data_IF_191726622835
#
_entry.id   IF_191726622835
#
_cell.length_a   1.000
_cell.length_b   1.000
_cell.length_c   1.000
_cell.angle_alpha   90.00
_cell.angle_beta   90.00
_cell.angle_gamma   90.00
#
_symmetry.space_group_name_H-M   'P 1'
#
loop_
_entity.id
_entity.type
_entity.pdbx_description
1 polymer ?
#
# COMPACT_ATOMS: atom_id res chain seq x y z
N UNK A 1 9.08 -5.67 13.79
CA UNK A 1 7.89 -5.36 13.38
C UNK A 1 7.17 -6.57 12.61
N UNK A 2 5.90 -7.27 12.64
CA UNK A 2 5.62 -8.01 11.54
C UNK A 2 4.98 -7.00 10.10
N UNK A 3 4.42 -7.78 9.58
CA UNK A 3 3.77 -6.65 8.31
C UNK A 3 2.58 -6.36 8.80
N UNK A 4 1.86 -7.24 9.60
CA UNK A 4 0.32 -7.02 10.16
C UNK A 4 0.61 -6.27 10.92
N UNK A 5 1.75 -5.68 11.68
CA UNK A 5 1.69 -4.82 12.89
C UNK A 5 2.05 -3.68 11.86
N UNK A 6 2.40 -3.34 10.72
CA UNK A 6 2.33 -2.22 9.78
C UNK A 6 1.19 -1.55 8.96
N UNK A 7 0.60 -3.05 8.79
CA UNK A 7 -1.26 -2.55 7.70
C UNK A 7 -1.63 -2.29 9.49
N UNK A 8 -1.86 -2.90 10.45
CA UNK A 8 -2.84 -2.33 11.42
C UNK A 8 -2.19 -0.64 11.87
N UNK A 9 -1.18 -0.27 11.86
CA UNK A 9 -0.51 0.75 12.26
C UNK A 9 -1.02 1.81 11.37
N UNK A 10 -0.68 1.33 9.97
CA UNK A 10 -1.43 2.49 8.70
C UNK A 10 -2.95 2.36 8.97
N UNK A 11 -3.66 1.70 9.47
CA UNK A 11 -5.22 1.61 9.13
C UNK A 11 -5.56 2.50 10.75
N UNK A 12 -4.95 2.29 11.97
CA UNK A 12 -5.10 3.32 12.42
C UNK A 12 -4.84 4.98 12.72
N UNK A 13 -3.58 4.88 11.67
CA UNK A 13 -2.73 6.28 11.12
C UNK A 13 -3.86 6.99 9.88
N UNK A 14 -4.77 6.59 9.18
CA UNK A 14 -5.49 6.65 8.18
C UNK A 14 -6.92 6.40 7.94
N UNK A 15 -7.09 5.83 8.84
CA UNK A 15 -8.63 5.26 9.14
C UNK A 15 -8.60 4.23 7.39
N UNK A 16 -7.91 3.55 6.80
CA UNK A 16 -7.84 3.03 5.46
C UNK A 16 -7.42 1.52 5.83
N UNK A 17 -8.13 0.61 5.57
CA UNK A 17 -7.88 -1.03 5.74
C UNK A 17 -7.06 -1.44 4.05
N UNK A 18 -5.88 -2.44 4.03
CA UNK A 18 -5.46 -2.58 3.26
C UNK A 18 -6.40 -2.71 1.59
N UNK A 19 -7.26 -2.91 1.70
CA UNK A 19 -8.35 -2.98 0.83
C UNK A 19 -8.87 -1.75 0.32
N UNK A 20 -9.07 -0.84 1.00
CA UNK A 20 -9.24 0.75 0.66
C UNK A 20 -8.01 1.01 -0.11
N UNK A 21 -6.61 1.01 0.37
CA UNK A 21 -5.39 0.85 -0.61
C UNK A 21 -5.08 0.61 -1.83
N UNK A 22 -6.00 -0.39 -2.28
CA UNK A 22 -5.94 -0.85 -3.48
C UNK A 22 -7.12 -0.24 -4.58
N UNK A 23 -8.95 -0.14 -3.59
CA UNK A 23 -9.58 0.86 -4.20
C UNK A 23 -8.84 2.28 -5.10
N UNK A 24 -8.17 2.78 -3.95
CA UNK A 24 -7.40 4.32 -3.72
C UNK A 24 -6.68 4.46 -4.97
N UNK A 25 -5.73 2.86 -5.30
CA UNK A 25 -4.80 2.74 -6.37
C UNK A 25 -5.43 2.90 -7.26
N UNK A 26 -6.43 1.98 -7.91
CA UNK A 26 -7.54 1.63 -8.72
C UNK A 26 -7.76 2.90 -9.33
N UNK A 27 -8.43 3.84 -8.27
CA UNK A 27 -8.64 4.74 -8.87
C UNK A 27 -7.88 6.16 -9.34
N UNK A 28 -6.70 5.61 -8.97
CA UNK A 28 -5.23 6.58 -9.34
C UNK A 28 -5.06 5.89 -10.27
N UNK A 29 -5.11 4.96 -11.35
CA UNK A 29 -5.15 4.43 -12.40
C UNK A 29 -3.73 3.92 -12.02
N UNK A 30 -2.97 3.58 -10.88
CA UNK A 30 -2.13 2.57 -10.73
C UNK A 30 -2.35 0.78 -10.92
N UNK A 31 -3.48 0.88 -10.79
CA UNK A 31 -3.34 -0.94 -11.16
C UNK A 31 -3.56 -1.14 -12.59
N UNK A 32 -3.13 -2.40 -12.81
CA UNK A 32 -3.76 -3.10 -14.03
C UNK A 32 -3.87 -4.35 -13.65
N UNK A 33 -4.31 -5.09 -14.19
CA UNK A 33 -5.12 -6.77 -14.09
C UNK A 33 -4.68 -7.00 -12.19
N UNK A 34 -5.66 -6.35 -11.43
CA UNK A 34 -5.47 -6.61 -10.00
C UNK A 34 -4.07 -5.91 -8.91
N UNK A 35 -2.86 -5.68 -10.14
CA UNK A 35 -1.30 -5.49 -9.75
C UNK A 35 -1.07 -4.19 -9.79
N UNK A 36 -0.50 -3.58 -9.16
CA UNK A 36 0.85 -2.29 -9.67
C UNK A 36 1.10 -2.71 -11.12
N UNK A 37 0.91 -1.28 -11.44
CA UNK A 37 1.22 -1.32 -13.17
C UNK A 37 2.78 -1.53 -13.33
N UNK A 38 4.18 -1.75 -13.37
CA UNK A 38 5.28 -2.45 -13.76
C UNK A 38 5.95 -0.72 -14.54
N UNK A 39 5.04 0.20 -14.66
CA UNK A 39 5.43 1.75 -14.80
C UNK A 39 5.70 2.37 -13.48
N UNK A 40 4.71 2.12 -12.36
CA UNK A 40 4.49 2.84 -10.76
C UNK A 40 5.85 2.36 -10.45
N UNK A 41 6.73 3.48 -10.33
CA UNK A 41 7.45 2.92 -8.90
C UNK A 41 7.13 3.21 -7.76
N UNK A 42 8.19 2.40 -6.78
CA UNK A 42 7.83 2.76 -5.28
C UNK A 42 7.65 3.81 -5.08
N UNK A 43 8.90 4.53 -5.52
CA UNK A 43 8.77 6.86 -5.20
C UNK A 43 7.38 7.46 -5.16
N UNK A 44 7.08 6.94 -6.32
CA UNK A 44 5.25 7.33 -6.78
C UNK A 44 4.51 7.13 -5.63
N UNK A 45 3.82 6.09 -4.97
CA UNK A 45 3.40 5.63 -3.81
C UNK A 45 4.22 5.80 -2.67
N UNK A 46 4.88 6.50 -2.51
CA UNK A 46 5.41 6.60 -1.40
C UNK A 46 5.06 8.37 -1.39
N UNK A 47 5.50 9.00 -2.23
CA UNK A 47 4.80 10.30 -2.35
C UNK A 47 3.95 10.63 -2.09
N UNK A 48 2.99 9.97 -3.16
CA UNK A 48 1.24 10.10 -2.79
C UNK A 48 0.88 9.70 -1.45
N UNK A 49 1.53 8.26 -0.63
CA UNK A 49 1.15 8.19 1.01
C UNK A 49 1.45 8.90 1.49
N UNK A 50 2.95 9.24 1.69
CA UNK A 50 3.57 10.81 2.20
C UNK A 50 2.16 11.77 2.51
N UNK A 51 1.85 12.18 1.38
CA UNK A 51 1.50 13.78 0.61
C UNK A 51 -0.19 13.53 1.24
N UNK A 52 -0.88 12.27 1.34
CA UNK A 52 -2.34 12.38 1.48
C UNK A 52 -2.64 11.94 3.15
N UNK A 53 -1.32 11.11 3.82
CA UNK A 53 -1.67 10.41 4.86
C UNK A 53 -1.05 10.29 5.60
N UNK A 54 0.06 11.42 5.62
CA UNK A 54 1.53 11.21 6.50
C UNK A 54 1.94 10.55 7.01
N UNK A 55 1.66 9.50 5.80
CA UNK A 55 3.07 8.00 6.14
C UNK A 55 4.26 8.39 5.40
N UNK A 56 5.31 7.40 6.76
CA UNK A 56 6.66 7.33 6.76
C UNK A 56 6.93 6.42 5.36
N UNK A 57 8.28 6.45 5.39
CA UNK A 57 8.66 5.56 4.31
C UNK A 57 8.55 3.96 4.43
N UNK A 58 8.65 3.68 5.95
CA UNK A 58 8.23 2.25 5.82
C UNK A 58 6.70 1.74 5.69
N UNK A 59 6.19 2.68 6.37
CA UNK A 59 4.55 2.14 6.36
C UNK A 59 4.39 2.21 4.51
N UNK A 60 4.91 3.36 3.53
CA UNK A 60 4.28 3.18 2.60
C UNK A 60 5.04 2.63 1.74
N UNK A 61 6.19 1.33 1.91
CA UNK A 61 6.55 0.19 1.22
C UNK A 61 5.70 -1.20 1.55
N UNK A 62 5.20 -0.47 2.64
CA UNK A 62 4.69 -1.63 3.49
C UNK A 62 2.68 -1.79 2.31
N UNK A 63 2.65 -0.57 1.94
CA UNK A 63 1.43 -0.85 0.88
C UNK A 63 2.08 -1.06 -0.68
N UNK A 64 3.00 -0.64 -0.77
CA UNK A 64 3.89 -1.01 -2.22
C UNK A 64 3.68 -1.75 -2.56
N UNK A 65 4.57 -3.05 -1.51
CA UNK A 65 4.22 -3.97 -1.62
C UNK A 65 2.97 -5.03 -2.01
N UNK A 66 1.90 -4.33 -0.80
CA UNK A 66 0.49 -5.35 -0.86
C UNK A 66 0.25 -4.82 -2.68
N UNK A 67 0.35 -3.60 -3.14
CA UNK A 67 -0.40 -3.26 -4.48
C UNK A 67 0.28 -4.27 -5.51
N UNK A 68 1.44 -4.39 -5.14
CA UNK A 68 2.20 -5.32 -6.21
C UNK A 68 2.29 -6.82 -5.56
N UNK A 69 0.94 -7.02 -5.49
CA UNK A 69 0.45 -8.03 -4.67
C UNK A 69 1.81 -9.58 -4.54
N UNK A 70 2.79 -9.38 -3.86
CA UNK A 70 3.87 -10.02 -3.26
C UNK A 70 2.90 -10.78 -2.29
N UNK A 71 2.77 -12.14 -2.08
CA UNK A 71 1.99 -13.01 -1.98
C UNK A 71 3.07 -12.84 0.04
N UNK A 72 2.16 -12.16 0.72
CA UNK A 72 2.63 -12.37 2.34
C UNK A 72 2.31 -13.53 2.39
N UNK A 73 2.47 -15.12 1.82
CA UNK A 73 1.96 -16.11 2.15
C UNK A 73 1.67 -16.25 3.62
N UNK A 74 0.18 -16.71 3.76
CA UNK A 74 -0.01 -17.85 4.81
C UNK A 74 0.51 -17.90 6.27
N UNK A 75 0.01 -17.08 7.11
CA UNK A 75 -0.25 -17.40 8.55
C UNK A 75 -1.55 -17.16 9.43
N UNK A 76 -2.50 -18.23 8.75
CA UNK A 76 -3.76 -18.66 9.22
C UNK A 76 -3.75 -19.61 9.21
#
# INVERSE_FOLDING_TARGET
MSFHAYLKNIQDKTGKSPSDFQKLAEQRGYMENGLLKPTIKAGEIVEWLKKNYSLGHGHSMAIYALLKGKKIAEVY
#
